data_IF_352293462198
#
_entry.id   IF_352293462198
#
_cell.length_a   1.000
_cell.length_b   1.000
_cell.length_c   1.000
_cell.angle_alpha   90.00
_cell.angle_beta   90.00
_cell.angle_gamma   90.00
#
_symmetry.space_group_name_H-M   'P 1'
#
loop_
_entity.id
_entity.type
_entity.pdbx_description
1 polymer ?
#
# COMPACT_ATOMS: atom_id res chain seq x y z
N UNK A 1 16.39 -15.66 16.12
CA UNK A 1 15.81 -16.48 16.78
C UNK A 1 15.34 -16.10 18.30
N UNK A 2 13.77 -16.23 18.04
CA UNK A 2 13.12 -16.03 19.58
C UNK A 2 13.47 -16.94 20.63
N UNK A 3 13.20 -17.20 21.64
CA UNK A 3 13.33 -17.96 22.74
C UNK A 3 12.24 -18.76 22.18
N UNK A 4 12.52 -20.04 22.76
CA UNK A 4 11.17 -21.40 22.39
C UNK A 4 10.53 -21.05 24.04
N UNK A 5 9.33 -20.70 23.68
CA UNK A 5 7.68 -20.72 24.53
C UNK A 5 7.18 -19.08 24.60
N UNK A 6 7.81 -18.00 23.82
CA UNK A 6 7.13 -17.14 23.88
C UNK A 6 6.39 -16.53 22.30
N UNK A 7 4.80 -17.00 22.01
CA UNK A 7 4.44 -16.88 21.09
C UNK A 7 5.01 -15.14 20.61
N UNK A 8 5.08 -14.75 19.14
CA UNK A 8 5.52 -14.09 18.94
C UNK A 8 4.40 -12.76 19.04
N UNK A 9 4.27 -11.60 19.39
CA UNK A 9 3.36 -10.67 19.68
C UNK A 9 2.32 -10.18 18.64
N UNK A 10 1.25 -10.11 18.52
CA UNK A 10 -0.14 -9.52 17.85
C UNK A 10 0.53 -7.67 16.83
N UNK A 11 0.77 -7.68 15.46
CA UNK A 11 1.32 -6.21 15.38
C UNK A 11 -0.14 -5.81 14.78
N UNK A 12 0.12 -4.57 14.04
CA UNK A 12 -0.49 -3.26 12.80
C UNK A 12 -0.21 -3.10 11.96
N UNK A 13 -0.95 -2.92 11.16
CA UNK A 13 -0.27 -2.00 10.25
C UNK A 13 -1.71 -0.94 10.04
N UNK A 14 -1.20 0.28 9.74
CA UNK A 14 -1.87 1.67 9.70
C UNK A 14 -2.11 1.32 8.09
N UNK A 15 -3.41 1.80 7.53
CA UNK A 15 -3.32 2.59 6.04
C UNK A 15 -4.44 4.19 6.32
N UNK A 16 -3.36 5.18 5.95
CA UNK A 16 -3.59 6.66 5.67
C UNK A 16 -5.00 6.65 4.06
N UNK A 17 -5.92 7.37 4.33
CA UNK A 17 -6.85 7.46 3.39
C UNK A 17 -6.15 8.82 2.65
N UNK A 18 -6.73 9.13 1.64
CA UNK A 18 -6.68 10.16 0.64
C UNK A 18 -7.01 11.25 1.58
N UNK A 19 -5.78 12.24 1.71
CA UNK A 19 -5.57 12.90 2.87
C UNK A 19 -5.99 14.64 1.81
N UNK A 20 -6.13 14.77 0.40
CA UNK A 20 -6.41 15.71 -0.24
C UNK A 20 -6.98 17.08 0.03
N UNK A 21 -8.43 16.89 0.81
CA UNK A 21 -9.41 17.80 1.03
C UNK A 21 -8.94 18.18 2.91
N UNK A 22 -8.40 17.10 3.35
CA UNK A 22 -7.68 17.99 4.73
C UNK A 22 -6.39 18.92 4.73
N UNK A 23 -5.72 18.39 3.81
CA UNK A 23 -4.36 19.50 3.54
C UNK A 23 -4.85 20.38 2.77
N UNK A 24 -5.46 20.48 1.84
CA UNK A 24 -6.14 21.87 1.20
C UNK A 24 -6.81 22.59 2.24
N UNK A 25 -7.24 22.03 2.76
CA UNK A 25 -7.99 23.34 4.76
C UNK A 25 -8.90 24.31 4.03
N UNK A 26 -9.72 24.35 3.49
CA UNK A 26 -10.88 25.29 2.89
C UNK A 26 -12.16 24.51 3.75
N UNK A 27 -12.26 23.58 3.81
CA UNK A 27 -13.56 22.86 4.44
C UNK A 27 -14.59 22.22 3.40
N UNK A 28 -13.93 21.87 2.38
CA UNK A 28 -14.47 21.05 1.03
C UNK A 28 -15.01 19.59 1.56
N UNK A 29 -16.24 19.06 1.47
CA UNK A 29 -16.38 17.86 1.82
C UNK A 29 -16.80 17.65 3.97
N UNK A 30 -16.60 18.83 4.27
CA UNK A 30 -15.99 18.89 5.92
C UNK A 30 -14.79 18.45 6.29
N UNK A 31 -13.54 18.87 4.96
CA UNK A 31 -12.44 18.33 5.73
C UNK A 31 -11.75 19.45 5.87
N UNK A 32 -10.46 19.52 7.12
CA UNK A 32 -9.96 20.05 7.65
C UNK A 32 -8.53 19.91 8.07
N UNK A 33 -7.91 20.94 8.11
CA UNK A 33 -6.24 20.17 8.26
C UNK A 33 -6.03 19.74 9.93
N UNK A 34 -6.88 20.14 10.86
CA UNK A 34 -6.65 19.59 12.21
C UNK A 34 -7.19 18.09 12.32
N UNK A 35 -7.92 17.59 11.26
CA UNK A 35 -8.50 16.16 11.25
C UNK A 35 -7.16 15.20 10.60
N UNK A 36 -6.26 15.57 9.97
CA UNK A 36 -5.07 15.06 9.09
C UNK A 36 -4.24 15.34 10.51
N UNK A 37 -4.15 16.46 10.95
CA UNK A 37 -3.14 16.39 12.24
C UNK A 37 -3.79 15.51 13.10
N UNK A 38 -4.76 15.36 13.67
CA UNK A 38 -5.22 13.82 14.50
C UNK A 38 -4.71 12.45 13.94
N UNK A 39 -5.22 12.42 12.63
CA UNK A 39 -4.16 11.05 12.15
C UNK A 39 -3.13 10.93 12.37
N UNK A 40 -2.07 11.67 12.46
CA UNK A 40 -1.24 11.57 12.66
C UNK A 40 -0.69 11.61 13.84
N UNK A 41 -1.09 12.74 15.06
CA UNK A 41 -0.68 12.31 16.09
C UNK A 41 -1.47 11.13 16.65
N UNK A 42 -2.30 10.77 16.42
CA UNK A 42 -3.08 9.13 16.92
C UNK A 42 -2.14 8.31 16.37
N UNK A 43 -1.61 8.16 15.13
CA UNK A 43 -0.36 6.61 14.60
C UNK A 43 0.96 7.26 15.74
N UNK A 44 1.00 8.27 15.92
CA UNK A 44 2.52 8.30 17.04
C UNK A 44 1.97 8.18 18.26
N UNK A 45 0.99 8.20 18.93
CA UNK A 45 0.32 8.19 20.29
C UNK A 45 0.02 6.38 20.52
N UNK A 46 -0.17 5.79 19.23
CA UNK A 46 -0.67 4.45 19.26
C UNK A 46 0.28 3.51 18.88
N UNK A 47 1.60 4.00 18.63
CA UNK A 47 2.59 2.90 18.05
C UNK A 47 2.87 1.71 18.92
N UNK A 48 3.11 2.15 20.12
CA UNK A 48 3.71 1.07 21.15
C UNK A 48 2.26 0.36 21.63
N UNK A 49 1.59 1.18 21.58
CA UNK A 49 0.09 0.19 22.44
C UNK A 49 -0.30 -0.69 20.83
N UNK A 50 -0.19 -0.59 19.86
CA UNK A 50 -0.79 -1.36 18.61
C UNK A 50 0.12 -2.28 18.02
N UNK A 51 1.21 -1.80 18.52
CA UNK A 51 2.42 -2.73 18.06
C UNK A 51 2.60 -2.13 16.41
N UNK A 52 2.41 -0.74 15.99
CA UNK A 52 2.52 -0.46 14.65
C UNK A 52 4.01 -0.71 14.30
N UNK A 53 3.63 -1.75 13.25
CA UNK A 53 4.53 -2.54 12.31
C UNK A 53 4.75 -1.76 11.26
N UNK A 54 4.10 -0.97 10.35
CA UNK A 54 4.13 -0.04 9.14
C UNK A 54 3.11 0.40 8.68
N UNK A 55 3.01 1.63 8.19
CA UNK A 55 1.91 2.42 7.52
C UNK A 55 1.85 2.94 6.45
N UNK A 56 1.03 3.07 5.68
CA UNK A 56 1.03 3.05 4.74
C UNK A 56 -0.32 4.06 3.92
N UNK A 57 0.47 5.20 3.22
CA UNK A 57 -0.66 6.05 2.50
C UNK A 57 -1.20 5.96 1.39
N UNK A 58 -2.53 5.27 0.78
CA UNK A 58 -2.50 4.52 -0.33
C UNK A 58 -3.19 6.30 -1.38
N UNK A 59 -2.70 7.61 -1.04
CA UNK A 59 -2.54 8.24 -2.37
C UNK A 59 -3.37 9.46 -1.88
N UNK A 60 -3.76 10.73 -3.21
CA UNK A 60 -3.63 11.63 -3.23
C UNK A 60 -3.52 12.56 -2.00
N UNK A 61 -2.24 12.65 -1.93
CA UNK A 61 -1.61 13.69 -0.61
C UNK A 61 -1.98 14.72 -0.55
N UNK A 62 -2.32 15.58 -1.95
CA UNK A 62 -2.74 16.28 -1.81
C UNK A 62 -3.84 17.06 -3.05
N UNK A 63 -4.65 18.30 -2.85
CA UNK A 63 -5.58 18.05 -3.86
C UNK A 63 -4.86 18.99 -5.45
N UNK A 64 -3.90 19.40 -4.93
CA UNK A 64 -3.17 20.26 -6.44
C UNK A 64 -1.75 19.67 -6.25
N UNK A 65 -1.40 19.34 -6.92
CA UNK A 65 0.38 18.67 -6.66
C UNK A 65 1.40 19.95 -7.14
N UNK A 66 0.89 21.02 -7.84
CA UNK A 66 1.55 22.18 -8.13
C UNK A 66 1.90 23.23 -6.82
N UNK A 67 0.81 22.66 -5.95
CA UNK A 67 0.80 24.03 -5.10
C UNK A 67 1.34 23.96 -3.48
N UNK A 68 2.87 24.10 -3.35
CA UNK A 68 3.63 24.15 -2.16
C UNK A 68 3.32 23.95 -0.99
N UNK A 69 1.80 24.75 -0.72
CA UNK A 69 1.76 25.01 0.44
C UNK A 69 0.71 23.73 1.32
N UNK A 70 -0.25 22.72 0.27
CA UNK A 70 -0.55 21.60 0.40
C UNK A 70 0.13 20.51 0.97
N UNK A 71 1.31 20.67 0.37
CA UNK A 71 2.72 19.62 0.88
C UNK A 71 3.34 20.18 2.39
N UNK A 72 2.94 21.58 2.36
CA UNK A 72 3.41 22.23 3.69
C UNK A 72 2.83 21.05 5.17
N UNK A 73 1.23 21.39 4.29
CA UNK A 73 0.26 20.90 5.31
C UNK A 73 0.08 19.75 5.27
N UNK A 74 0.49 18.55 4.49
CA UNK A 74 1.04 17.33 4.46
C UNK A 74 1.98 16.90 5.75
N UNK A 75 2.76 17.85 5.46
CA UNK A 75 4.66 17.30 6.43
C UNK A 75 4.18 17.72 7.51
N UNK A 76 2.90 19.01 8.14
CA UNK A 76 3.00 19.03 9.15
C UNK A 76 2.34 17.55 10.04
N UNK A 77 2.14 16.90 9.41
CA UNK A 77 1.48 15.64 9.76
C UNK A 77 2.50 14.53 9.61
N UNK A 78 3.09 14.23 8.26
CA UNK A 78 3.47 13.23 7.86
C UNK A 78 5.27 13.09 8.73
N UNK A 79 5.56 14.37 8.93
CA UNK A 79 7.49 14.81 9.75
C UNK A 79 7.01 13.93 11.22
N UNK A 80 6.02 13.86 11.66
CA UNK A 80 5.35 13.76 12.84
C UNK A 80 5.33 12.15 12.86
N UNK A 81 4.88 11.01 11.84
CA UNK A 81 4.95 9.56 11.52
C UNK A 81 6.41 9.15 10.95
N UNK A 82 7.10 10.19 10.35
CA UNK A 82 8.38 9.71 9.65
C UNK A 82 9.72 9.64 11.26
N UNK A 83 9.30 10.57 12.19
CA UNK A 83 9.91 10.54 13.45
C UNK A 83 9.94 9.78 14.16
N UNK A 84 8.90 8.91 14.13
CA UNK A 84 8.52 7.09 14.51
C UNK A 84 9.54 6.34 14.46
N UNK A 85 10.24 6.51 13.35
CA UNK A 85 11.02 5.37 13.06
C UNK A 85 10.00 4.03 12.06
N UNK A 86 9.30 4.25 12.26
CA UNK A 86 7.97 3.00 11.88
C UNK A 86 8.27 2.97 9.84
N UNK A 87 8.40 1.83 9.68
CA UNK A 87 8.52 1.52 8.39
C UNK A 87 7.23 2.57 7.45
N UNK A 88 7.33 2.84 6.60
CA UNK A 88 6.08 3.15 6.17
C UNK A 88 6.29 3.62 4.19
N UNK A 89 5.54 3.40 3.76
CA UNK A 89 5.00 3.57 2.22
C UNK A 89 3.80 4.36 1.58
N UNK A 90 4.21 5.47 1.02
CA UNK A 90 3.02 6.25 -0.11
C UNK A 90 3.37 5.74 -1.72
N UNK A 91 1.95 5.88 -1.91
CA UNK A 91 2.07 6.11 -3.57
C UNK A 91 1.27 7.38 -3.81
N UNK A 92 1.08 8.28 -4.81
CA UNK A 92 0.86 9.09 -5.90
C UNK A 92 -0.76 8.41 -6.34
N UNK A 93 -1.84 9.36 -6.02
CA UNK A 93 -2.99 9.36 -6.24
C UNK A 93 -3.25 10.51 -7.78
N UNK A 94 -4.58 10.75 -8.47
CA UNK A 94 -4.55 11.39 -9.20
C UNK A 94 -4.17 13.10 -9.32
N UNK A 95 -4.72 13.73 -7.69
CA UNK A 95 -4.68 14.83 -7.75
C UNK A 95 -3.37 14.93 -7.63
N UNK A 96 -2.15 14.25 -7.13
CA UNK A 96 -0.70 14.24 -6.76
C UNK A 96 0.04 14.34 -8.67
N UNK A 97 -0.94 14.33 -9.64
CA UNK A 97 -0.54 14.62 -10.71
C UNK A 97 -0.03 15.88 -11.20
N UNK A 98 1.12 15.94 -11.93
CA UNK A 98 1.39 17.47 -12.41
C UNK A 98 0.54 18.08 -13.10
N UNK A 99 0.01 17.62 -13.98
CA UNK A 99 -1.14 18.06 -14.69
C UNK A 99 -2.54 17.07 -14.81
N UNK A 100 -3.63 17.33 -14.38
CA UNK A 100 -4.58 16.45 -14.31
C UNK A 100 -5.50 16.15 -15.73
N UNK A 101 -4.78 17.28 -16.64
CA UNK A 101 -5.53 17.36 -18.31
C UNK A 101 -4.77 16.53 -18.89
N UNK A 102 -3.18 16.22 -18.62
CA UNK A 102 -2.52 15.25 -18.80
C UNK A 102 -2.01 14.04 -18.13
N UNK A 103 -2.85 13.00 -17.42
CA UNK A 103 -2.43 12.35 -16.75
C UNK A 103 -1.89 10.93 -17.36
N UNK A 104 -1.12 10.63 -18.64
CA UNK A 104 -0.34 10.05 -18.57
C UNK A 104 0.82 10.58 -19.76
N UNK A 105 1.21 11.92 -19.20
CA UNK A 105 2.42 12.20 -20.03
C UNK A 105 3.68 11.43 -18.74
N UNK A 106 4.91 12.02 -19.64
CA UNK A 106 5.70 11.28 -19.28
C UNK A 106 6.34 12.11 -17.73
N UNK A 107 6.17 12.92 -17.59
CA UNK A 107 6.52 14.14 -16.22
C UNK A 107 5.36 14.07 -15.43
N UNK A 108 4.01 13.13 -15.61
CA UNK A 108 3.37 13.03 -14.73
C UNK A 108 3.42 13.32 -13.28
N UNK A 109 4.33 12.96 -12.60
CA UNK A 109 4.28 12.98 -11.05
C UNK A 109 5.79 13.74 -10.62
N UNK A 110 6.01 14.60 -11.47
CA UNK A 110 7.54 15.94 -11.50
C UNK A 110 7.06 16.33 -10.03
N UNK A 111 6.10 17.09 -10.33
CA UNK A 111 5.50 17.74 -8.67
C UNK A 111 5.47 17.07 -7.50
N UNK A 112 4.84 15.51 -7.79
CA UNK A 112 4.98 14.83 -6.93
C UNK A 112 6.36 14.24 -6.13
N UNK A 113 6.81 13.88 -7.03
CA UNK A 113 7.98 13.61 -6.97
C UNK A 113 9.23 15.11 -5.85
N UNK A 114 8.76 16.03 -6.77
CA UNK A 114 9.28 17.13 -6.41
C UNK A 114 9.35 17.50 -5.00
N UNK A 115 8.04 17.28 -4.17
CA UNK A 115 8.00 17.35 -2.50
C UNK A 115 8.13 16.00 -2.05
N UNK A 116 7.69 14.93 -2.82
CA UNK A 116 8.20 13.82 -1.56
C UNK A 116 9.59 12.84 -1.59
N UNK A 117 10.53 13.37 -3.06
CA UNK A 117 11.48 13.03 -2.04
C UNK A 117 12.21 12.74 -1.15
N UNK A 118 12.44 14.31 -0.76
CA UNK A 118 12.83 14.37 0.48
C UNK A 118 12.83 13.66 1.65
N UNK A 119 11.52 13.18 2.03
CA UNK A 119 11.09 12.08 2.65
C UNK A 119 11.59 10.62 2.07
N UNK A 120 11.45 10.00 1.46
CA UNK A 120 11.85 8.95 0.71
C UNK A 120 13.64 8.87 0.77
N UNK A 121 14.38 9.89 0.69
CA UNK A 121 15.55 9.57 0.75
C UNK A 121 15.72 9.73 2.42
N UNK A 122 15.31 9.84 3.32
CA UNK A 122 15.54 9.81 4.39
C UNK A 122 14.74 8.76 5.02
N UNK A 123 13.91 8.13 4.44
CA UNK A 123 13.42 6.44 4.28
C UNK A 123 14.20 4.82 4.88
N UNK A 124 14.86 5.20 5.48
CA UNK A 124 15.62 3.77 5.99
C UNK A 124 15.08 2.85 6.02
N UNK A 125 14.03 2.25 5.61
CA UNK A 125 12.97 1.01 4.93
C UNK A 125 12.63 0.86 3.45
N UNK A 126 13.26 2.03 3.00
CA UNK A 126 13.09 1.87 1.10
C UNK A 126 14.25 1.15 0.84
N UNK A 127 13.65 0.54 -0.26
CA UNK A 127 14.98 -0.67 -0.54
C UNK A 127 14.62 -0.46 -2.21
N UNK A 128 13.72 -0.07 -2.99
CA UNK A 128 13.89 0.65 -4.00
C UNK A 128 13.03 1.04 -4.46
N UNK A 129 12.93 1.99 -5.86
CA UNK A 129 11.79 2.49 -6.72
C UNK A 129 12.38 2.72 -8.00
N UNK A 130 11.14 2.90 -8.57
CA UNK A 130 11.06 2.82 -10.25
C UNK A 130 10.31 4.09 -10.72
N UNK A 131 10.79 5.08 -11.43
CA UNK A 131 12.18 4.60 -11.61
C UNK A 131 13.26 4.52 -10.97
N UNK A 132 14.47 4.68 -11.14
CA UNK A 132 15.35 5.15 -10.10
C UNK A 132 15.36 6.53 -9.58
N UNK A 133 15.25 6.59 -8.04
CA UNK A 133 15.38 8.37 -7.67
C UNK A 133 14.19 8.94 -7.75
N UNK A 134 12.90 8.25 -8.81
CA UNK A 134 11.73 8.61 -8.58
C UNK A 134 10.80 7.73 -7.62
N UNK A 135 9.53 8.02 -7.23
CA UNK A 135 8.97 7.41 -5.93
C UNK A 135 7.60 7.18 -5.93
N UNK A 136 6.60 7.38 -7.47
CA UNK A 136 5.77 7.13 -7.70
C UNK A 136 5.55 5.18 -8.06
N UNK A 137 6.64 4.45 -7.37
CA UNK A 137 6.53 3.02 -7.66
C UNK A 137 7.79 3.09 -6.40
N UNK A 138 7.76 2.42 -5.76
CA UNK A 138 8.55 2.31 -4.43
C UNK A 138 7.87 0.74 -3.79
N UNK A 139 9.35 0.16 -3.40
CA UNK A 139 9.91 -1.17 -2.08
C UNK A 139 10.04 -0.49 -0.73
N UNK A 140 9.28 -1.00 0.24
CA UNK A 140 9.78 -0.83 1.74
C UNK A 140 9.41 -2.23 2.09
N UNK A 141 10.31 -2.39 3.54
CA UNK A 141 10.36 -3.79 3.59
C UNK A 141 10.22 -3.78 5.22
N UNK A 142 9.51 -4.47 5.83
CA UNK A 142 9.21 -4.47 7.63
C UNK A 142 9.21 -5.98 7.64
N UNK A 143 9.34 -6.01 9.58
CA UNK A 143 9.57 -7.51 9.84
C UNK A 143 8.79 -7.28 11.64
N UNK A 144 7.88 -8.16 11.31
CA UNK A 144 7.02 -8.49 12.84
C UNK A 144 6.90 -9.73 12.80
N UNK A 145 6.22 -9.93 14.29
CA UNK A 145 6.64 -11.37 14.45
C UNK A 145 7.30 -12.51 14.16
N UNK A 146 8.24 -11.78 14.11
CA UNK A 146 9.59 -13.24 13.42
C UNK A 146 8.77 -13.33 11.80
N UNK A 147 8.57 -12.94 11.16
CA UNK A 147 7.96 -12.51 9.84
C UNK A 147 8.62 -11.73 8.55
N UNK A 148 9.04 -11.75 7.71
CA UNK A 148 9.44 -10.40 6.85
C UNK A 148 8.13 -9.94 5.61
N UNK A 149 7.99 -8.73 5.50
CA UNK A 149 7.06 -8.26 5.01
C UNK A 149 7.38 -7.43 4.01
N UNK A 150 6.81 -7.14 2.68
CA UNK A 150 7.28 -5.90 1.85
C UNK A 150 5.73 -5.24 1.15
N UNK A 151 5.77 -3.82 1.30
CA UNK A 151 5.02 -3.29 0.56
C UNK A 151 5.44 -2.50 -0.71
N UNK A 152 4.38 -2.85 -1.86
CA UNK A 152 4.73 -2.96 -3.02
C UNK A 152 4.18 -1.63 -3.39
N UNK A 153 4.22 -0.42 -3.92
CA UNK A 153 3.49 0.82 -3.69
C UNK A 153 4.31 0.89 -5.42
N UNK A 154 2.84 1.09 -5.95
CA UNK A 154 2.63 1.53 -7.81
C UNK A 154 1.92 2.28 -7.75
N UNK A 155 2.28 2.96 -8.62
CA UNK A 155 1.66 4.88 -9.12
C UNK A 155 0.12 3.73 -9.82
N UNK A 156 -0.12 5.17 -9.76
CA UNK A 156 -2.02 5.55 -10.42
C UNK A 156 -1.88 5.35 -11.96
N UNK A 157 -2.55 4.57 -12.66
CA UNK A 157 -2.67 4.20 -14.02
C UNK A 157 -1.54 3.61 -14.38
N UNK A 158 -0.73 2.73 -13.91
CA UNK A 158 0.90 1.85 -14.00
C UNK A 158 1.13 2.06 -15.81
N UNK A 159 2.23 1.97 -15.96
CA UNK A 159 3.11 1.29 -17.01
C UNK A 159 3.35 0.05 -16.48
N UNK A 160 3.30 -0.74 -18.56
CA UNK A 160 3.58 -2.56 -18.01
C UNK A 160 5.08 -2.52 -17.44
N UNK A 161 6.01 -1.48 -17.80
CA UNK A 161 7.41 -0.80 -16.92
C UNK A 161 7.25 -1.13 -15.75
N UNK A 162 6.24 -0.28 -14.73
CA UNK A 162 6.34 -0.33 -13.61
C UNK A 162 5.63 -1.88 -13.44
N UNK A 163 4.73 -2.93 -13.49
CA UNK A 163 4.72 -4.06 -13.28
C UNK A 163 5.24 -4.80 -13.49
N UNK A 164 5.82 -4.96 -14.36
CA UNK A 164 7.27 -5.47 -14.97
C UNK A 164 8.47 -5.27 -13.51
N UNK A 165 8.55 -4.28 -13.41
CA UNK A 165 9.63 -4.28 -11.86
C UNK A 165 9.14 -4.35 -10.89
N UNK A 166 7.96 -4.42 -10.39
CA UNK A 166 7.09 -4.76 -9.68
C UNK A 166 7.36 -6.49 -9.57
N UNK A 167 7.19 -7.46 -9.89
CA UNK A 167 7.30 -8.34 -10.74
C UNK A 167 8.69 -8.96 -10.55
N UNK A 168 9.77 -8.23 -10.63
CA UNK A 168 10.99 -8.54 -10.49
C UNK A 168 11.62 -8.39 -8.65
N UNK A 169 11.15 -7.46 -8.10
CA UNK A 169 11.09 -7.30 -6.70
C UNK A 169 10.46 -8.28 -6.02
N UNK A 170 9.22 -9.14 -6.57
CA UNK A 170 8.56 -10.15 -5.72
C UNK A 170 9.30 -11.18 -6.15
N UNK A 171 9.94 -11.11 -6.82
CA UNK A 171 10.42 -12.38 -7.44
C UNK A 171 12.05 -12.53 -6.80
N UNK A 172 12.59 -11.83 -6.75
CA UNK A 172 13.35 -11.68 -5.92
C UNK A 172 13.59 -11.32 -4.73
N UNK A 173 12.40 -11.25 -3.56
CA UNK A 173 11.98 -11.59 -2.49
C UNK A 173 10.72 -12.37 -2.15
N UNK A 174 10.94 -13.99 -2.60
CA UNK A 174 9.76 -14.81 -2.72
C UNK A 174 9.49 -15.36 -1.34
N UNK A 175 10.11 -14.95 -0.01
CA UNK A 175 9.84 -15.26 1.24
C UNK A 175 9.10 -14.22 2.01
N UNK A 176 9.27 -13.41 1.13
CA UNK A 176 8.95 -11.60 1.77
C UNK A 176 7.17 -11.45 1.85
N UNK A 177 5.53 -11.83 2.58
CA UNK A 177 4.87 -11.02 2.46
C UNK A 177 4.41 -9.74 1.55
N UNK A 178 3.58 -10.15 0.77
CA UNK A 178 3.30 -8.49 -0.28
C UNK A 178 2.11 -8.24 0.08
N UNK A 179 2.28 -6.36 0.18
CA UNK A 179 1.10 -5.91 0.45
C UNK A 179 1.38 -4.65 -0.88
N UNK A 180 0.07 -5.01 -1.83
CA UNK A 180 -0.08 -4.12 -2.76
C UNK A 180 -0.57 -2.93 -2.45
N UNK A 181 -0.11 -1.74 -2.75
CA UNK A 181 -0.30 -0.31 -2.45
C UNK A 181 -0.37 0.18 -3.73
N UNK A 182 -2.00 0.66 -4.17
CA UNK A 182 -1.70 1.49 -5.47
C UNK A 182 -3.37 1.93 -5.19
N UNK A 183 -3.47 2.99 -5.81
CA UNK A 183 -4.18 4.34 -5.17
C UNK A 183 -5.75 4.06 -5.97
N UNK A 184 -5.90 3.33 -7.11
CA UNK A 184 -6.84 2.84 -7.67
C UNK A 184 -6.63 1.52 -8.34
N UNK A 185 -6.86 0.33 -8.57
CA UNK A 185 -6.54 -0.71 -9.42
C UNK A 185 -7.20 -0.57 -11.09
N UNK A 186 -8.11 0.12 -11.13
CA UNK A 186 -8.85 0.31 -12.47
C UNK A 186 -8.22 1.46 -12.88
N UNK A 187 -7.78 2.45 -12.52
CA UNK A 187 -7.01 3.54 -13.29
C UNK A 187 -6.46 2.95 -14.75
N UNK A 188 -5.83 1.61 -14.81
CA UNK A 188 -4.73 1.36 -15.91
C UNK A 188 -5.87 0.95 -17.09
N UNK A 189 -6.87 0.42 -16.57
CA UNK A 189 -7.57 -0.87 -17.38
C UNK A 189 -8.19 -0.22 -19.22
N UNK A 190 -8.13 1.49 -19.29
CA UNK A 190 -8.18 1.41 -20.62
C UNK A 190 -6.72 2.15 -21.35
N UNK A 191 -5.98 1.27 -20.63
CA UNK A 191 -4.60 1.04 -21.77
C UNK A 191 -4.41 -0.60 -21.86
N UNK A 192 -5.14 -1.05 -21.07
CA UNK A 192 -4.92 -2.62 -20.96
C UNK A 192 -3.79 -3.25 -19.62
N UNK A 193 -3.71 -2.28 -18.78
CA UNK A 193 -3.40 -2.84 -17.70
C UNK A 193 -4.24 -2.95 -16.83
N UNK A 194 -4.03 -4.50 -16.17
CA UNK A 194 -4.78 -5.04 -15.45
C UNK A 194 -3.89 -5.21 -13.84
N UNK A 195 -4.12 -4.62 -13.01
CA UNK A 195 -3.18 -4.71 -11.77
C UNK A 195 -3.80 -5.90 -11.29
N UNK A 196 -4.90 -6.24 -11.04
CA UNK A 196 -5.63 -7.23 -9.94
C UNK A 196 -5.04 -8.74 -10.84
N UNK A 197 -5.36 -8.56 -12.25
CA UNK A 197 -4.98 -9.96 -12.94
C UNK A 197 -3.33 -9.98 -12.79
N UNK A 198 -2.59 -9.22 -12.97
CA UNK A 198 -1.72 -9.30 -12.67
C UNK A 198 -0.93 -9.60 -10.83
N UNK A 199 -1.83 -8.93 -10.15
CA UNK A 199 -1.51 -9.73 -8.64
C UNK A 199 -1.49 -10.42 -8.29
N UNK A 200 -2.65 -11.70 -8.90
CA UNK A 200 -3.10 -13.04 -9.11
C UNK A 200 -2.04 -13.48 -9.54
N UNK A 201 -1.10 -13.34 -10.59
CA UNK A 201 0.15 -14.35 -10.44
C UNK A 201 0.98 -13.78 -9.80
N UNK A 202 1.20 -13.65 -8.75
CA UNK A 202 2.25 -13.37 -7.65
C UNK A 202 1.98 -13.70 -6.51
N UNK A 203 2.53 -15.01 -6.16
CA UNK A 203 2.20 -16.14 -4.85
C UNK A 203 2.21 -15.77 -3.46
N UNK A 204 3.49 -14.69 -3.37
CA UNK A 204 3.59 -13.97 -2.35
C UNK A 204 2.51 -12.74 -1.79
N UNK A 205 2.04 -12.26 -2.23
CA UNK A 205 0.90 -11.10 -2.42
C UNK A 205 -0.34 -11.42 -1.56
N UNK A 206 -0.81 -11.06 -0.60
CA UNK A 206 -1.75 -11.62 0.22
C UNK A 206 -3.09 -10.54 0.36
N UNK A 207 -2.36 -8.95 0.16
CA UNK A 207 -3.55 -7.66 0.03
C UNK A 207 -3.23 -6.93 -0.90
N UNK A 208 -3.99 -6.24 -1.18
CA UNK A 208 -4.05 -5.30 -2.39
C UNK A 208 -5.21 -4.21 -1.49
N UNK A 209 -4.44 -2.95 -1.04
CA UNK A 209 -5.02 -1.67 -0.36
C UNK A 209 -5.46 -0.67 -1.99
N UNK A 210 -6.59 -0.03 -2.06
CA UNK A 210 -6.40 1.30 -2.60
C UNK A 210 -7.28 2.01 -2.09
N UNK A 211 -7.53 3.23 -2.61
CA UNK A 211 -8.02 4.56 -2.21
C UNK A 211 -9.01 5.00 -3.60
N UNK A 212 -9.29 6.48 -3.63
CA UNK A 212 -9.66 7.17 -4.61
C UNK A 212 -11.11 7.27 -4.62
N UNK A 213 -12.07 5.97 -4.60
CA UNK A 213 -13.07 6.27 -4.44
C UNK A 213 -13.94 6.53 -3.33
N UNK A 214 -14.94 7.49 -3.50
CA UNK A 214 -16.01 7.74 -2.44
C UNK A 214 -16.91 6.92 -2.14
N UNK A 215 -17.12 5.57 -2.33
CA UNK A 215 -17.61 4.48 -1.93
C UNK A 215 -17.48 4.50 -0.14
N UNK A 216 -16.53 5.13 0.43
CA UNK A 216 -15.95 5.05 1.54
C UNK A 216 -14.85 3.74 1.90
N UNK A 217 -15.66 2.77 1.92
CA UNK A 217 -14.97 1.50 2.09
C UNK A 217 -15.48 -0.26 1.70
N UNK A 218 -14.47 -0.93 1.40
CA UNK A 218 -15.36 -2.22 0.89
C UNK A 218 -13.95 -3.34 1.04
N UNK A 219 -14.16 -4.85 1.27
CA UNK A 219 -13.25 -5.24 1.39
C UNK A 219 -13.97 -6.51 0.29
N UNK A 220 -12.96 -7.68 -0.35
CA UNK A 220 -13.32 -8.80 -0.95
C UNK A 220 -12.40 -9.34 -1.03
N UNK A 221 -12.56 -10.80 -0.78
CA UNK A 221 -11.57 -12.06 -1.10
C UNK A 221 -11.92 -12.26 -2.59
N UNK A 222 -10.43 -12.23 -3.26
CA UNK A 222 -9.97 -12.87 -5.01
C UNK A 222 -8.91 -13.78 -4.02
N UNK A 223 -8.44 -14.90 -5.30
CA UNK A 223 -7.91 -15.37 -5.77
C UNK A 223 -6.74 -15.84 -6.57
N UNK A 224 -5.07 -15.65 -5.73
CA UNK A 224 -3.89 -16.22 -7.47
C UNK A 224 -4.27 -17.34 -7.42
N UNK A 225 -3.38 -17.52 -8.68
CA UNK A 225 -2.97 -18.77 -9.72
C UNK A 225 -2.78 -20.11 -8.92
N UNK A 226 -2.76 -20.26 -7.48
CA UNK A 226 -2.53 -21.12 -7.29
C UNK A 226 -3.57 -21.57 -5.73
N UNK A 227 -5.29 -20.73 -5.88
CA UNK A 227 -6.03 -20.64 -5.38
C UNK A 227 -5.82 -20.42 -3.51
N UNK A 228 -4.55 -19.68 -3.13
CA UNK A 228 -4.40 -19.16 -2.34
C UNK A 228 -5.00 -17.29 -2.13
N UNK A 229 -5.77 -16.91 -0.79
CA UNK A 229 -6.33 -15.36 -1.13
C UNK A 229 -5.63 -14.54 -1.00
N UNK A 230 -6.18 -13.28 -1.99
CA UNK A 230 -5.80 -12.31 -1.87
C UNK A 230 -6.64 -11.36 -0.83
N UNK A 231 -6.54 -10.88 -0.10
CA UNK A 231 -7.71 -9.72 0.56
C UNK A 231 -7.34 -8.42 -0.34
N UNK A 232 -8.46 -7.60 -1.22
CA UNK A 232 -8.54 -6.20 -1.74
C UNK A 232 -9.37 -5.35 -0.82
N UNK A 233 -9.21 -4.38 -0.79
CA UNK A 233 -9.54 -3.16 -0.06
C UNK A 233 -9.51 -2.27 -0.51
N UNK A 234 -10.41 -1.38 -0.34
CA UNK A 234 -10.78 0.57 -0.44
C UNK A 234 -11.15 0.60 1.04
N UNK A 235 -10.40 1.81 1.13
CA UNK A 235 -10.47 2.89 2.13
C UNK A 235 -9.88 4.32 1.70
N UNK A 236 -11.41 5.26 1.67
CA UNK A 236 -11.17 6.15 1.11
C UNK A 236 -12.16 7.06 1.75
N UNK A 237 -12.07 8.02 2.94
CA UNK A 237 -13.12 8.81 3.35
C UNK A 237 -13.01 10.10 3.45
N UNK A 238 -12.68 10.69 2.26
CA UNK A 238 -12.45 11.83 1.86
C UNK A 238 -14.03 12.86 1.18
N UNK A 239 -14.95 12.19 0.82
CA UNK A 239 -16.38 12.49 0.69
C UNK A 239 -17.17 12.54 1.67
N UNK A 240 -16.60 12.72 2.79
CA UNK A 240 -17.99 12.28 4.44
C UNK A 240 -17.36 13.27 5.18
N UNK A 241 -16.02 13.61 5.61
CA UNK A 241 -15.43 14.82 6.45
C UNK A 241 -15.16 14.21 7.57
N UNK A 242 -15.52 12.76 7.68
CA UNK A 242 -15.15 11.65 9.17
C UNK A 242 -13.78 12.06 9.71
N UNK A 243 -12.84 12.01 8.42
CA UNK A 243 -11.12 12.11 9.21
C UNK A 243 -10.77 10.24 9.43
N UNK A 244 -12.33 8.87 9.02
CA UNK A 244 -11.33 7.54 9.35
C UNK A 244 -10.06 7.62 8.80
N UNK A 245 -9.39 6.71 9.40
CA UNK A 245 -8.20 5.83 8.90
C UNK A 245 -8.29 4.52 9.20
N UNK A 246 -7.94 3.31 8.36
CA UNK A 246 -8.10 2.31 8.78
C UNK A 246 -6.71 1.25 9.47
N UNK A 247 -6.92 0.56 10.44
CA UNK A 247 -5.68 -0.45 10.41
C UNK A 247 -6.16 -1.96 10.94
N UNK A 248 -5.20 -2.63 10.74
CA UNK A 248 -5.15 -4.68 10.62
C UNK A 248 -4.65 -4.75 11.59
N UNK A 249 -5.23 -5.36 12.59
CA UNK A 249 -3.95 -5.91 13.50
C UNK A 249 -4.36 -7.20 13.59
N UNK A 250 -3.10 -7.94 12.84
CA UNK A 250 -2.52 -9.26 12.61
C UNK A 250 -2.47 -10.07 14.39
N UNK A 251 -3.04 -10.49 14.23
CA UNK A 251 -3.62 -11.94 15.75
C UNK A 251 -2.99 -12.90 15.33
N UNK A 252 -1.84 -12.74 15.52
CA UNK A 252 -0.64 -13.91 15.32
C UNK A 252 -1.08 -15.50 15.87
N UNK A 253 -1.31 -15.48 17.36
CA UNK A 253 -1.84 -17.07 17.75
C UNK A 253 -3.25 -17.08 17.05
N UNK A 254 -4.11 -16.29 16.90
CA UNK A 254 -5.55 -16.69 16.48
C UNK A 254 -5.16 -16.86 14.67
N UNK A 255 -4.16 -17.01 14.03
CA UNK A 255 -4.04 -17.00 12.54
C UNK A 255 -5.02 -16.14 12.20
N UNK A 256 -5.21 -15.06 12.15
CA UNK A 256 -6.39 -13.98 11.54
C UNK A 256 -6.20 -12.46 11.70
N UNK A 257 -6.08 -11.75 10.83
CA UNK A 257 -6.10 -10.53 10.50
C UNK A 257 -7.58 -9.73 11.32
N UNK A 258 -7.29 -8.74 12.11
CA UNK A 258 -8.63 -8.28 12.12
C UNK A 258 -8.51 -6.37 11.93
N UNK A 259 -9.77 -6.12 11.08
CA UNK A 259 -9.58 -4.92 10.52
C UNK A 259 -10.81 -3.64 11.25
N UNK A 260 -10.34 -2.56 11.63
CA UNK A 260 -10.58 -1.53 12.09
C UNK A 260 -11.13 -0.52 11.40
N UNK A 261 -11.93 0.25 11.37
CA UNK A 261 -12.20 1.77 10.89
C UNK A 261 -12.51 2.60 12.19
N UNK A 262 -11.49 3.73 11.99
CA UNK A 262 -11.59 4.62 13.69
C UNK A 262 -11.50 6.16 12.77
N UNK A 263 -12.22 7.08 13.23
CA UNK A 263 -11.82 8.49 13.44
C UNK A 263 -11.06 9.08 14.50
N UNK A 264 -9.64 9.69 14.30
CA UNK A 264 -9.31 10.25 15.29
C UNK A 264 -9.69 11.21 15.85
N UNK A 265 -10.33 12.19 14.60
CA UNK A 265 -10.79 13.87 15.18
C UNK A 265 -11.76 13.86 16.10
N UNK A 266 -12.74 12.71 15.29
CA UNK A 266 -13.73 12.22 16.07
C UNK A 266 -14.11 11.46 17.55
N UNK A 267 -12.91 10.79 17.70
CA UNK A 267 -12.23 9.62 18.80
C UNK A 267 -13.84 8.43 18.32
N UNK A 268 -13.57 8.17 17.69
CA UNK A 268 -14.78 7.10 17.62
C UNK A 268 -14.78 6.00 16.45
N UNK A 269 -15.00 4.90 16.09
CA UNK A 269 -14.69 3.48 15.62
C UNK A 269 -16.36 3.35 14.66
N UNK A 270 -15.45 3.36 12.99
CA UNK A 270 -17.00 2.80 12.88
C UNK A 270 -17.12 1.26 12.58
N UNK A 271 -18.31 0.96 12.85
CA UNK A 271 -18.50 -0.95 13.48
C UNK A 271 -19.71 -1.33 12.25
N UNK A 272 -19.94 -1.17 11.30
CA UNK A 272 -20.72 -2.03 10.52
C UNK A 272 -19.85 -2.94 9.60
N UNK A 273 -20.54 -4.37 8.96
CA UNK A 273 -19.77 -5.24 8.15
C UNK A 273 -18.40 -4.97 7.39
N UNK A 274 -18.91 -3.42 7.07
CA UNK A 274 -17.36 -2.94 5.93
C UNK A 274 -16.09 -2.37 6.47
N UNK A 275 -16.64 -2.03 8.47
CA UNK A 275 -15.76 -1.27 8.87
C UNK A 275 -14.93 -2.06 9.99
N UNK A 276 -15.93 -3.20 10.60
CA UNK A 276 -15.39 -4.21 11.45
C UNK A 276 -15.29 -5.40 11.13
N UNK A 277 -13.97 -5.74 10.72
CA UNK A 277 -14.44 -7.43 10.07
C UNK A 277 -12.92 -8.12 10.58
N UNK A 278 -12.88 -9.45 10.09
CA UNK A 278 -11.58 -10.32 9.98
C UNK A 278 -11.60 -11.33 8.58
N UNK A 279 -10.10 -11.80 8.45
CA UNK A 279 -9.57 -12.59 7.77
C UNK A 279 -8.28 -13.45 8.01
N UNK A 280 -8.53 -14.84 7.59
CA UNK A 280 -7.47 -15.79 7.81
C UNK A 280 -6.02 -15.09 7.58
N UNK A 281 -5.12 -15.41 8.11
CA UNK A 281 -3.95 -15.43 7.78
C UNK A 281 -2.68 -16.16 8.02
N UNK A 282 -2.37 -16.71 7.02
CA UNK A 282 -1.25 -17.99 7.47
C UNK A 282 0.67 -17.32 7.96
N UNK A 283 0.70 -17.39 9.10
CA UNK A 283 1.85 -16.85 9.87
C UNK A 283 3.35 -17.96 9.72
N UNK A 284 2.52 -19.39 9.14
CA UNK A 284 3.36 -19.99 8.84
C UNK A 284 4.90 -19.93 7.77
N UNK A 285 5.27 -20.68 7.44
CA UNK A 285 6.51 -20.53 6.16
C UNK A 285 5.70 -20.27 4.92
N UNK A 286 5.85 -19.52 4.59
CA UNK A 286 5.78 -19.41 2.56
C UNK A 286 6.53 -20.71 2.27
N UNK A 287 5.79 -21.38 1.61
CA UNK A 287 5.92 -22.64 1.04
C UNK A 287 7.31 -22.45 -0.10
N UNK A 288 8.36 -22.91 -0.04
CA UNK A 288 9.48 -22.77 -0.99
C UNK A 288 8.76 -23.50 -2.21
N UNK A 289 9.89 -22.58 -2.71
CA UNK A 289 9.95 -22.61 -5.01
C UNK A 289 9.85 -24.00 -5.17
N UNK A 290 9.97 -24.98 -4.89
CA UNK A 290 10.03 -25.98 -5.22
C UNK A 290 8.76 -26.97 -5.96
N UNK A 291 7.47 -25.91 -5.79
CA UNK A 291 6.82 -26.77 -7.06
C UNK A 291 7.32 -26.93 -8.82
N UNK A 292 7.74 -27.85 -9.16
CA UNK A 292 8.24 -27.99 -10.96
C UNK A 292 6.67 -27.55 -11.70
N UNK A 293 5.80 -27.58 -11.59
CA UNK A 293 4.73 -27.16 -11.92
C UNK A 293 4.61 -25.79 -12.28
N UNK A 294 5.12 -24.70 -11.41
CA UNK A 294 5.05 -23.28 -11.06
C UNK A 294 5.70 -22.55 -11.90
N UNK A 295 7.06 -23.07 -12.36
CA UNK A 295 7.86 -23.10 -13.31
C UNK A 295 7.46 -22.92 -14.65
N UNK A 296 6.98 -23.91 -15.03
CA UNK A 296 6.49 -24.53 -16.63
C UNK A 296 5.10 -23.60 -16.50
N UNK A 297 4.04 -23.07 -15.56
CA UNK A 297 3.30 -22.36 -16.28
C UNK A 297 3.50 -20.85 -16.59
N UNK A 298 5.24 -20.46 -15.86
CA UNK A 298 5.84 -19.11 -15.59
C UNK A 298 6.22 -18.95 -17.32
N UNK A 299 6.96 -19.61 -17.88
CA UNK A 299 7.67 -20.00 -18.89
C UNK A 299 6.45 -19.99 -20.71
N UNK A 300 5.18 -20.18 -19.88
CA UNK A 300 4.37 -20.27 -20.99
C UNK A 300 3.53 -18.87 -20.78
N UNK A 301 3.69 -17.86 -19.66
CA UNK A 301 2.50 -16.63 -19.79
C UNK A 301 4.07 -15.95 -20.10
N UNK A 302 5.47 -16.06 -20.12
CA UNK A 302 6.24 -14.89 -20.11
C UNK A 302 6.91 -15.27 -21.84
N UNK A 303 6.01 -15.61 -22.65
CA UNK A 303 6.57 -15.47 -23.88
C UNK A 303 7.76 -16.17 -24.15
N UNK A 304 8.48 -16.44 -23.55
CA UNK A 304 10.26 -16.82 -24.03
C UNK A 304 10.16 -18.46 -24.53
N UNK A 305 9.77 -18.40 -25.73
CA UNK A 305 9.95 -19.50 -26.50
C UNK A 305 11.45 -19.57 -26.67
N UNK A 306 11.51 -20.90 -26.08
CA UNK A 306 12.93 -21.39 -26.11
C UNK A 306 13.21 -22.21 -27.66
N UNK A 307 14.20 -21.42 -28.33
CA UNK A 307 14.57 -22.19 -29.15
C UNK A 307 15.36 -23.15 -29.03
N UNK A 308 15.29 -24.06 -29.00
CA UNK A 308 16.13 -25.77 -29.38
C UNK A 308 16.13 -26.02 -30.44
N UNK A 309 17.67 -25.24 -30.93
CA UNK A 309 18.08 -25.94 -32.33
C UNK A 309 18.15 -27.55 -32.00
N UNK A 310 17.40 -28.15 -32.78
CA UNK A 310 17.89 -29.28 -33.18
C UNK A 310 18.82 -29.74 -34.03
N UNK A 311 20.32 -30.25 -33.91
CA UNK A 311 21.17 -31.06 -34.53
C UNK A 311 20.21 -32.43 -35.12
N UNK A 312 20.67 -32.49 -36.02
CA UNK A 312 20.52 -34.00 -36.93
C UNK A 312 20.26 -33.88 -38.29
#
# INVERSE_FOLDING_TARGET
RLAIGVEPPDFTVVFIPDTQFMVMNNGYSGAWLDQWIAQADWVVDKQHELNIAAVVHVGDVVEEAHRSWEWDNFFQGWDKIEATGIPWSIVPGNHDLTSMAQPFASNRWDDYNKFIAPAFQRNLHLQSSFPQGKYENSVVFFEAAGLEFMVVGIELGPTQQSLDWASEQLHRHPGRRAIVNNHFVVWGAERGIDVVGWAKRHRNIFMIQQGHDCAREWNRVIYNDWGEPIQEILTDYQCSGDAFLRYYTFRVSEGRVDAFTFSPSQNRFETDFNSQWHFDFNFGDLPARTDPAARNRYRRAAGVGGGGGGGG
#
